data_IF_216709949309
#
_entry.id   IF_216709949309
#
_cell.length_a   1.000
_cell.length_b   1.000
_cell.length_c   1.000
_cell.angle_alpha   90.00
_cell.angle_beta   90.00
_cell.angle_gamma   90.00
#
_symmetry.space_group_name_H-M   'P 1'
#
loop_
_entity.id
_entity.type
_entity.pdbx_description
1 polymer ?
#
# COMPACT_ATOMS: atom_id res chain seq x y z
N UNK A 1 -41.23 3.12 -35.13
CA UNK A 1 -40.97 1.96 -35.53
C UNK A 1 -39.01 1.75 -35.63
N UNK A 2 -38.73 0.72 -34.41
CA UNK A 2 -38.15 0.72 -33.95
C UNK A 2 -36.68 -0.13 -35.00
N UNK A 3 -35.29 0.48 -34.68
CA UNK A 3 -34.58 -0.53 -34.04
C UNK A 3 -33.42 -0.23 -33.35
N UNK A 4 -32.86 -0.50 -32.46
CA UNK A 4 -32.45 -0.48 -31.11
C UNK A 4 -30.76 -0.78 -31.80
N UNK A 5 -29.55 -0.42 -31.66
CA UNK A 5 -28.63 -0.66 -31.83
C UNK A 5 -27.29 -0.53 -30.92
N UNK A 6 -27.40 -1.42 -29.35
CA UNK A 6 -26.53 -1.43 -28.76
C UNK A 6 -25.18 -1.92 -29.31
N UNK A 7 -24.55 -1.06 -28.38
CA UNK A 7 -22.54 -1.89 -28.17
C UNK A 7 -22.72 -1.22 -26.43
N UNK A 8 -22.03 -2.17 -25.75
CA UNK A 8 -22.05 -2.70 -24.70
C UNK A 8 -20.48 -2.07 -24.89
N UNK A 9 -19.78 -0.94 -24.62
CA UNK A 9 -18.86 -0.12 -23.64
C UNK A 9 -18.98 -1.24 -22.59
N UNK A 10 -17.97 -1.84 -22.08
CA UNK A 10 -17.65 -2.35 -20.70
C UNK A 10 -16.64 -1.22 -20.60
N UNK A 11 -17.26 -0.85 -19.36
CA UNK A 11 -16.59 0.15 -18.48
C UNK A 11 -15.40 -0.45 -18.16
N UNK A 12 -14.38 0.25 -18.08
CA UNK A 12 -13.03 0.39 -17.30
C UNK A 12 -13.55 0.89 -16.21
N UNK A 13 -13.59 0.36 -14.92
CA UNK A 13 -13.20 0.68 -13.98
C UNK A 13 -12.11 1.52 -13.72
N UNK A 14 -12.38 3.08 -13.61
CA UNK A 14 -11.10 3.63 -13.30
C UNK A 14 -10.50 3.82 -12.06
N UNK A 15 -9.40 2.32 -11.64
CA UNK A 15 -8.49 1.70 -11.07
C UNK A 15 -7.78 2.73 -10.43
N UNK A 16 -8.02 3.13 -9.26
CA UNK A 16 -7.59 4.32 -8.26
C UNK A 16 -6.20 4.60 -8.36
N UNK A 17 -5.59 5.72 -9.52
CA UNK A 17 -4.47 5.90 -9.95
C UNK A 17 -4.07 7.16 -9.05
N UNK A 18 -3.28 7.65 -8.12
CA UNK A 18 -2.36 8.35 -7.17
C UNK A 18 -1.51 9.56 -8.72
N UNK A 19 -1.43 10.39 -8.60
CA UNK A 19 -0.89 11.66 -9.16
C UNK A 19 0.40 11.67 -9.27
N UNK A 20 1.46 12.48 -9.86
CA UNK A 20 2.56 12.92 -9.79
C UNK A 20 2.69 14.07 -10.14
N UNK A 21 4.79 14.60 -9.78
CA UNK A 21 5.80 13.80 -9.61
C UNK A 21 6.48 14.48 -8.59
N UNK A 22 7.13 13.41 -7.11
CA UNK A 22 8.80 13.33 -7.06
C UNK A 22 9.59 12.71 -6.82
N UNK A 23 10.11 12.58 -8.44
CA UNK A 23 10.42 11.52 -8.83
C UNK A 23 9.75 9.97 -8.50
N UNK A 24 8.42 10.02 -8.93
CA UNK A 24 7.48 8.90 -8.43
C UNK A 24 8.36 7.62 -9.46
N UNK A 25 7.60 6.69 -8.84
CA UNK A 25 7.66 5.40 -9.80
C UNK A 25 7.03 5.85 -11.11
N UNK A 26 8.25 5.52 -12.54
CA UNK A 26 7.16 5.67 -14.10
C UNK A 26 6.69 4.52 -14.04
N UNK A 27 7.08 3.06 -13.81
CA UNK A 27 7.22 1.92 -13.81
C UNK A 27 7.76 0.95 -12.61
N UNK A 28 6.91 -0.54 -12.90
CA UNK A 28 7.68 -1.34 -11.94
C UNK A 28 9.58 -1.55 -11.61
N UNK A 29 9.81 -1.09 -13.04
CA UNK A 29 11.12 -1.35 -12.86
C UNK A 29 11.84 0.31 -11.96
N UNK A 30 11.19 1.00 -11.84
CA UNK A 30 11.50 2.06 -10.81
C UNK A 30 11.66 2.06 -9.21
N UNK A 31 10.67 1.03 -8.64
CA UNK A 31 10.46 0.09 -7.50
C UNK A 31 11.36 -1.19 -7.28
N UNK A 32 12.00 -0.72 -5.84
CA UNK A 32 12.25 -1.86 -5.61
C UNK A 32 11.65 -2.70 -3.80
N UNK A 33 11.94 -3.57 -3.37
CA UNK A 33 12.02 -4.03 -1.53
C UNK A 33 13.05 -4.32 -1.30
N UNK A 34 12.73 -3.33 0.18
CA UNK A 34 13.67 -3.42 0.97
C UNK A 34 12.97 -4.33 2.25
N UNK A 35 13.95 -5.11 2.42
CA UNK A 35 13.41 -6.56 3.31
C UNK A 35 14.51 -6.06 4.54
N UNK A 36 14.24 -6.31 5.85
CA UNK A 36 14.47 -6.12 7.28
C UNK A 36 13.98 -7.33 8.12
N UNK A 37 14.44 -7.17 9.29
CA UNK A 37 13.95 -7.72 10.86
C UNK A 37 12.80 -7.53 10.81
N UNK A 38 12.16 -6.70 10.81
CA UNK A 38 10.72 -6.10 11.48
C UNK A 38 10.08 -5.69 10.37
N UNK A 39 10.60 -5.53 9.23
CA UNK A 39 9.62 -4.55 8.05
C UNK A 39 9.53 -5.24 6.54
N UNK A 40 8.96 -5.32 5.58
CA UNK A 40 8.90 -5.26 4.30
C UNK A 40 8.56 -4.29 3.74
N UNK A 41 9.12 -3.45 2.87
CA UNK A 41 8.52 -2.67 2.24
C UNK A 41 9.40 -1.90 0.65
N UNK A 42 8.28 -1.93 0.11
CA UNK A 42 8.60 -1.48 -1.59
C UNK A 42 8.40 0.48 -1.17
N UNK A 43 9.95 0.40 -2.31
CA UNK A 43 10.75 1.93 -2.47
C UNK A 43 11.15 2.26 -3.35
N UNK A 44 11.43 3.66 -3.86
CA UNK A 44 12.18 4.08 -5.67
C UNK A 44 13.54 4.02 -4.80
N UNK A 45 14.27 3.29 -5.69
CA UNK A 45 15.40 3.29 -5.02
C UNK A 45 16.48 4.57 -5.37
N UNK A 46 15.84 5.36 -5.82
CA UNK A 46 16.37 6.87 -6.45
C UNK A 46 16.31 7.95 -4.69
N UNK A 47 15.06 7.17 -3.95
CA UNK A 47 15.13 7.67 -2.40
C UNK A 47 16.42 7.47 -1.81
N UNK A 48 15.91 7.96 -0.58
CA UNK A 48 16.64 7.31 0.73
C UNK A 48 15.69 5.86 1.40
N UNK A 49 16.44 4.79 1.30
CA UNK A 49 16.60 3.27 1.93
C UNK A 49 15.79 3.45 3.10
N UNK A 50 14.58 2.86 3.30
CA UNK A 50 13.52 3.35 4.49
C UNK A 50 14.15 2.80 5.55
N UNK A 51 14.87 2.77 5.98
CA UNK A 51 16.24 2.17 7.28
C UNK A 51 16.22 0.92 7.16
N UNK A 52 16.53 0.18 8.48
CA UNK A 52 16.87 -1.03 8.91
C UNK A 52 16.76 -0.71 10.49
N UNK A 53 15.99 -1.75 11.09
CA UNK A 53 15.75 -1.58 12.28
C UNK A 53 16.49 -2.21 13.25
N UNK A 54 17.98 -2.27 12.68
CA UNK A 54 19.27 -3.09 13.23
C UNK A 54 19.42 -4.73 13.99
N UNK A 55 18.23 -5.28 13.49
CA UNK A 55 17.78 -6.80 14.03
C UNK A 55 19.26 -8.04 13.12
N UNK A 56 19.35 -8.90 14.13
CA UNK A 56 19.77 -9.94 13.55
C UNK A 56 18.47 -10.94 13.47
N UNK A 57 18.14 -11.62 12.35
CA UNK A 57 17.01 -12.12 12.27
C UNK A 57 17.55 -13.58 11.25
N UNK A 58 17.05 -14.71 11.01
CA UNK A 58 17.46 -16.08 10.18
C UNK A 58 16.62 -15.55 8.74
N UNK A 59 16.06 -14.56 8.41
CA UNK A 59 15.81 -14.41 7.28
C UNK A 59 15.32 -12.97 7.41
N UNK A 60 15.04 -12.17 6.47
CA UNK A 60 13.93 -10.67 6.48
C UNK A 60 12.88 -11.09 6.27
N UNK A 61 11.91 -10.22 6.38
CA UNK A 61 10.42 -9.76 6.53
C UNK A 61 9.96 -10.37 5.11
N UNK A 62 10.37 -9.73 3.79
CA UNK A 62 9.89 -9.68 2.84
C UNK A 62 10.35 -11.16 2.60
N UNK A 63 11.01 -12.13 2.46
CA UNK A 63 11.64 -13.61 2.40
C UNK A 63 10.23 -14.17 2.93
N UNK A 64 10.27 -13.95 4.79
CA UNK A 64 9.44 -14.72 5.04
C UNK A 64 7.97 -14.59 4.29
N UNK A 65 7.40 -13.73 4.34
CA UNK A 65 6.27 -13.22 3.66
C UNK A 65 6.08 -13.98 2.06
N UNK A 66 6.99 -14.14 1.36
CA UNK A 66 7.16 -14.64 0.17
C UNK A 66 6.88 -13.30 -0.81
N UNK A 67 7.41 -11.88 -0.38
CA UNK A 67 7.18 -10.91 -0.85
C UNK A 67 8.86 -10.20 -2.10
N UNK A 68 9.09 -11.20 -3.47
CA UNK A 68 9.76 -10.81 -4.64
C UNK A 68 9.81 -10.02 -5.16
N UNK A 69 8.67 -9.15 -5.17
CA UNK A 69 9.12 -7.61 -6.17
C UNK A 69 7.86 -6.54 -5.79
N UNK A 70 8.15 -5.17 -6.10
CA UNK A 70 7.29 -4.31 -6.25
C UNK A 70 6.68 -3.86 -7.54
N UNK A 71 5.72 -3.06 -7.31
CA UNK A 71 5.24 -2.62 -8.71
C UNK A 71 5.13 -1.40 -7.65
N UNK A 72 4.64 -0.37 -9.50
CA UNK A 72 4.63 0.72 -9.63
C UNK A 72 2.71 1.38 -9.64
N UNK A 73 2.54 1.44 -8.62
CA UNK A 73 0.80 1.75 -8.37
C UNK A 73 0.79 3.12 -8.65
N UNK A 74 0.69 3.99 -9.49
CA UNK A 74 0.21 5.39 -9.77
C UNK A 74 1.35 5.96 -9.36
N UNK A 75 2.31 5.74 -9.64
CA UNK A 75 3.42 7.02 -8.91
C UNK A 75 3.79 6.55 -7.31
N UNK A 76 3.22 5.11 -6.81
CA UNK A 76 4.31 5.12 -5.57
C UNK A 76 4.56 3.36 -5.81
N UNK A 77 5.58 3.22 -4.82
CA UNK A 77 5.57 1.85 -5.23
C UNK A 77 5.73 1.12 -3.95
N UNK A 78 4.79 -0.29 -4.43
CA UNK A 78 4.12 -0.56 -3.54
C UNK A 78 4.72 -2.52 -3.55
N UNK A 79 4.43 -3.29 -2.46
CA UNK A 79 4.36 -4.64 -2.73
C UNK A 79 3.78 -5.22 -4.31
N UNK A 80 4.13 -6.38 -5.10
CA UNK A 80 3.42 -6.61 -5.88
C UNK A 80 2.26 -7.16 -5.59
N UNK A 81 1.11 -6.73 -6.15
CA UNK A 81 -0.27 -7.71 -5.87
C UNK A 81 -0.28 -8.36 -4.36
N UNK A 82 -0.70 -7.44 -3.42
CA UNK A 82 -0.87 -8.08 -1.85
C UNK A 82 -1.89 -6.51 -1.16
N UNK A 83 -2.69 -6.17 -2.48
CA UNK A 83 -3.58 -5.33 -1.35
C UNK A 83 -4.77 -6.36 -0.76
N UNK A 84 -4.99 -5.91 0.04
CA UNK A 84 -5.62 -6.40 1.18
C UNK A 84 -7.41 -5.24 1.43
N UNK A 85 -7.57 -4.50 0.53
CA UNK A 85 -8.77 -3.84 0.43
C UNK A 85 -9.61 -4.20 -0.29
N UNK A 86 -11.03 -4.51 0.61
CA UNK A 86 -12.03 -5.80 0.15
C UNK A 86 -13.14 -4.69 -0.58
N UNK A 87 -12.73 -3.78 -1.20
CA UNK A 87 -13.75 -3.12 -1.79
C UNK A 87 -13.42 -3.05 -2.91
N UNK A 88 -11.67 -3.76 -3.24
CA UNK A 88 -11.68 -4.01 -4.56
C UNK A 88 -11.99 -5.08 -5.27
N UNK A 89 -12.78 -5.92 -4.64
CA UNK A 89 -12.82 -6.70 -5.24
C UNK A 89 -14.44 -7.11 -5.69
N UNK A 90 -14.34 -7.32 -6.97
CA UNK A 90 -15.08 -7.51 -8.03
C UNK A 90 -15.72 -8.93 -8.66
N UNK A 91 -15.31 -9.71 -8.23
CA UNK A 91 -15.43 -11.48 -8.88
C UNK A 91 -15.84 -12.15 -7.62
N UNK A 92 -16.59 -13.11 -8.13
CA UNK A 92 -17.23 -13.80 -7.15
C UNK A 92 -16.21 -15.31 -6.07
N UNK A 93 -14.91 -14.75 -5.90
CA UNK A 93 -13.95 -15.71 -5.18
C UNK A 93 -14.72 -15.65 -3.88
N UNK A 94 -14.79 -16.63 -3.10
CA UNK A 94 -15.08 -17.20 -1.92
C UNK A 94 -13.71 -16.10 -0.62
N UNK A 95 -14.13 -14.96 0.07
CA UNK A 95 -13.76 -14.87 1.22
C UNK A 95 -13.06 -16.19 2.07
N UNK A 96 -11.48 -15.88 2.26
CA UNK A 96 -10.95 -16.25 3.32
C UNK A 96 -11.29 -16.16 4.69
N UNK A 97 -10.86 -17.00 5.42
CA UNK A 97 -11.01 -16.96 7.17
C UNK A 97 -9.76 -16.49 7.58
N UNK A 98 -9.60 -15.52 7.91
CA UNK A 98 -8.14 -15.16 8.10
C UNK A 98 -7.96 -15.13 9.84
N UNK A 99 -7.07 -15.52 10.40
CA UNK A 99 -6.15 -14.73 11.78
C UNK A 99 -6.22 -13.52 12.09
N UNK A 100 -6.25 -13.56 13.24
CA UNK A 100 -6.14 -12.07 13.97
C UNK A 100 -4.65 -11.65 13.41
N UNK A 101 -4.91 -10.23 12.78
CA UNK A 101 -3.75 -9.56 12.61
C UNK A 101 -2.95 -10.11 10.69
N UNK A 102 -4.35 -10.52 10.45
CA UNK A 102 -4.09 -10.77 8.98
C UNK A 102 -5.62 -10.52 8.14
N UNK A 103 -5.68 -10.27 6.82
CA UNK A 103 -6.60 -9.94 6.36
C UNK A 103 -6.57 -10.79 4.92
N UNK A 104 -7.46 -11.23 3.92
CA UNK A 104 -7.86 -11.68 2.97
C UNK A 104 -6.87 -10.95 1.76
N UNK A 105 -6.21 -11.61 1.03
CA UNK A 105 -5.29 -11.17 -0.13
C UNK A 105 -6.25 -11.07 -1.22
N UNK A 106 -6.48 -9.72 -1.88
CA UNK A 106 -7.10 -9.50 -3.16
C UNK A 106 -5.85 -9.19 -4.14
N UNK A 107 -6.20 -9.53 -5.14
CA UNK A 107 -5.02 -9.65 -6.65
C UNK A 107 -6.07 -9.81 -7.96
N UNK A 108 -5.98 -8.59 -8.66
CA UNK A 108 -6.66 -8.34 -9.67
C UNK A 108 -8.31 -8.65 -9.36
N UNK A 109 -8.57 -8.14 -8.77
CA UNK A 109 -9.82 -7.60 -8.43
C UNK A 109 -10.72 -8.94 -7.70
N UNK A 110 -10.38 -9.78 -7.22
CA UNK A 110 -10.34 -11.34 -6.57
C UNK A 110 -9.65 -11.46 -5.81
N UNK A 111 -10.76 -12.31 -4.48
CA UNK A 111 -9.71 -12.97 -3.46
C UNK A 111 -8.92 -14.21 -4.47
N UNK A 112 -7.68 -14.37 -3.54
CA UNK A 112 -7.29 -15.29 -3.65
C UNK A 112 -6.85 -16.14 -3.21
N UNK A 113 -7.50 -16.73 -1.89
CA UNK A 113 -7.58 -17.61 -0.88
C UNK A 113 -7.18 -17.79 -0.18
N UNK A 114 -5.75 -16.32 -0.39
CA UNK A 114 -5.08 -16.69 0.40
C UNK A 114 -4.96 -15.12 1.93
N UNK A 115 -4.34 -15.42 2.98
CA UNK A 115 -4.49 -14.09 4.15
C UNK A 115 -2.95 -13.82 3.89
N UNK A 116 -2.68 -12.42 4.34
CA UNK A 116 -1.50 -11.86 4.37
C UNK A 116 -1.76 -10.88 5.48
N UNK A 117 -0.01 -10.53 6.44
CA UNK A 117 -0.35 -10.03 7.59
C UNK A 117 -0.11 -8.63 7.50
N UNK A 118 -1.15 -7.66 7.90
CA UNK A 118 -1.71 -6.60 7.82
C UNK A 118 -0.05 -5.54 7.03
N UNK A 119 0.78 -5.72 7.94
CA UNK A 119 2.48 -5.13 7.80
C UNK A 119 2.69 -6.11 6.10
N UNK A 120 2.09 -6.27 5.70
CA UNK A 120 2.43 -6.97 3.82
C UNK A 120 1.50 -6.79 3.38
N UNK A 121 0.08 -5.57 3.74
CA UNK A 121 -0.04 -5.33 3.00
C UNK A 121 -0.48 -4.16 2.36
N UNK A 122 -0.35 -3.84 0.98
CA UNK A 122 -0.41 -2.74 0.30
C UNK A 122 -1.32 -1.54 0.56
N UNK A 123 -2.64 -1.66 1.02
CA UNK A 123 -3.78 -1.28 1.24
C UNK A 123 -4.68 -1.98 1.61
N UNK A 124 -5.18 -1.03 3.19
CA UNK A 124 -6.58 -2.11 3.62
C UNK A 124 -7.72 -1.18 3.94
N UNK A 125 -8.94 -1.99 4.10
CA UNK A 125 -10.31 -1.44 4.14
C UNK A 125 -10.18 -0.08 5.18
N UNK A 126 -9.52 0.19 5.83
CA UNK A 126 -9.33 1.36 7.24
C UNK A 126 -8.48 1.06 8.18
N UNK A 127 -7.97 2.33 8.86
CA UNK A 127 -6.99 2.45 10.00
C UNK A 127 -7.14 1.38 11.10
N UNK A 128 -8.63 0.86 11.38
CA UNK A 128 -9.19 0.16 12.52
C UNK A 128 -8.41 -1.30 12.53
N UNK A 129 -7.78 -1.60 10.89
CA UNK A 129 -6.90 -2.85 10.77
C UNK A 129 -5.24 -2.35 11.59
N UNK A 130 -4.92 -1.30 11.66
CA UNK A 130 -3.71 -1.07 11.62
C UNK A 130 -3.20 -1.18 13.65
N UNK A 131 -4.00 -2.31 14.07
CA UNK A 131 -3.29 -2.46 15.51
C UNK A 131 -2.17 -2.42 15.63
N UNK A 132 -1.51 -1.80 16.51
CA UNK A 132 -0.11 -1.62 17.18
C UNK A 132 0.89 -0.89 15.52
N UNK A 133 0.35 -0.45 14.91
CA UNK A 133 1.20 -0.12 13.38
C UNK A 133 0.71 1.95 13.43
N UNK A 134 1.40 2.48 12.83
CA UNK A 134 1.03 3.27 11.91
C UNK A 134 -0.33 3.44 10.66
N UNK A 135 -1.37 4.52 11.29
CA UNK A 135 -2.36 4.34 9.72
C UNK A 135 -1.44 5.43 8.90
N UNK A 136 -1.59 5.26 7.36
CA UNK A 136 -1.24 5.98 6.68
C UNK A 136 -2.48 6.42 5.80
N UNK A 137 -2.88 7.70 5.48
CA UNK A 137 -3.76 7.78 4.78
C UNK A 137 -3.59 8.83 3.49
N UNK A 138 -3.72 7.92 2.37
CA UNK A 138 -3.77 8.89 1.24
C UNK A 138 -4.97 9.27 0.77
N UNK A 139 -5.30 10.82 0.63
CA UNK A 139 -6.36 11.77 0.09
C UNK A 139 -6.57 12.02 -1.51
N UNK A 140 -6.61 11.17 -2.05
CA UNK A 140 -7.36 11.30 -3.60
C UNK A 140 -8.65 12.19 -4.20
N UNK A 141 -8.69 12.92 -4.95
CA UNK A 141 -9.99 13.68 -4.72
C UNK A 141 -11.37 12.76 -5.41
N UNK A 142 -11.20 11.61 -5.88
CA UNK A 142 -12.16 10.34 -5.86
C UNK A 142 -12.00 9.37 -5.04
N UNK A 143 -11.12 8.95 -4.19
CA UNK A 143 -11.04 7.85 -3.20
C UNK A 143 -10.35 8.33 -2.29
N UNK A 144 -9.66 7.32 -1.03
CA UNK A 144 -9.15 7.43 0.33
C UNK A 144 -8.89 6.32 0.28
N UNK A 145 -7.13 6.19 0.47
CA UNK A 145 -6.19 5.30 0.56
C UNK A 145 -5.76 4.89 2.31
N UNK A 146 -5.66 3.31 2.49
CA UNK A 146 -5.54 3.30 3.75
C UNK A 146 -4.33 2.27 3.91
N UNK A 147 -2.99 2.47 4.71
CA UNK A 147 -1.78 1.51 4.48
C UNK A 147 -1.38 1.56 6.10
N UNK A 148 -1.38 0.31 6.65
CA UNK A 148 -0.47 0.09 7.92
C UNK A 148 1.00 -0.29 7.35
N UNK A 149 1.79 1.04 8.12
CA UNK A 149 3.28 1.26 8.39
C UNK A 149 3.38 -0.05 9.32
N UNK A 150 4.32 -0.70 9.22
CA UNK A 150 5.50 -1.30 10.72
C UNK A 150 6.34 -0.27 11.14
N UNK A 151 5.73 0.07 12.64
CA UNK A 151 6.73 1.44 13.48
C UNK A 151 8.24 0.77 13.00
N UNK A 152 8.61 2.38 12.59
CA UNK A 152 10.43 2.62 12.07
C UNK A 152 11.09 3.00 13.68
N UNK A 153 11.34 2.06 14.18
CA UNK A 153 12.18 2.56 15.67
C UNK A 153 12.81 4.26 15.65
N UNK A 154 13.52 4.37 14.17
CA UNK A 154 14.17 5.86 13.99
C UNK A 154 13.26 6.84 14.10
N UNK A 155 11.92 6.89 13.54
CA UNK A 155 10.60 7.81 13.81
C UNK A 155 9.70 7.62 15.30
N UNK A 156 9.87 6.81 15.77
CA UNK A 156 9.59 6.64 16.97
C UNK A 156 9.26 7.77 17.89
N UNK A 157 10.51 8.68 17.49
CA UNK A 157 10.93 10.60 18.70
C UNK A 157 10.54 11.35 17.69
N UNK A 158 10.38 11.27 16.53
CA UNK A 158 9.93 12.88 15.57
C UNK A 158 8.34 12.50 15.30
N UNK A 159 7.81 13.32 14.98
CA UNK A 159 6.28 13.97 14.43
C UNK A 159 6.80 13.23 12.96
N UNK A 160 5.40 12.18 12.91
CA UNK A 160 5.27 11.35 11.34
C UNK A 160 5.86 12.11 10.35
N UNK A 161 5.54 13.42 10.40
CA UNK A 161 5.58 14.59 8.64
C UNK A 161 7.16 14.57 8.79
N UNK A 162 7.93 14.70 10.04
CA UNK A 162 9.65 15.10 9.56
C UNK A 162 10.10 13.78 9.60
N UNK A 163 10.07 12.16 9.31
CA UNK A 163 10.36 10.99 9.31
C UNK A 163 10.06 10.18 8.36
N UNK A 164 8.83 10.18 8.41
CA UNK A 164 7.96 9.29 7.01
C UNK A 164 6.92 10.45 5.62
N UNK A 165 6.82 11.19 6.38
CA UNK A 165 6.45 12.23 5.04
C UNK A 165 7.31 12.27 3.82
N UNK A 166 8.58 12.25 3.75
CA UNK A 166 9.15 12.43 2.46
C UNK A 166 9.21 10.67 1.44
N UNK A 167 8.67 9.53 2.52
CA UNK A 167 8.65 8.33 2.24
C UNK A 167 7.63 8.07 1.91
N UNK A 168 6.37 8.41 2.80
CA UNK A 168 4.93 8.18 1.97
C UNK A 168 3.93 9.37 1.75
N UNK A 169 3.97 10.42 1.99
CA UNK A 169 3.53 11.46 1.73
C UNK A 169 4.29 12.32 0.83
N UNK A 170 4.44 11.26 -0.40
CA UNK A 170 5.18 11.95 -2.05
C UNK A 170 4.10 12.12 -2.80
N UNK A 171 4.54 13.14 -3.69
CA UNK A 171 3.83 13.52 -4.77
C UNK A 171 2.25 13.07 -5.77
N UNK A 172 1.37 12.62 -5.58
CA UNK A 172 0.84 14.56 -5.63
C UNK A 172 0.55 15.13 -3.99
N UNK A 173 0.92 14.05 -2.86
CA UNK A 173 0.14 13.96 -1.72
C UNK A 173 1.01 14.70 -0.94
N UNK A 174 1.72 15.75 -0.89
CA UNK A 174 3.12 16.54 -0.44
C UNK A 174 2.53 16.64 0.71
N UNK A 175 1.27 17.29 0.67
CA UNK A 175 0.73 18.29 2.15
C UNK A 175 0.90 17.08 3.09
N UNK A 176 1.89 16.62 4.19
CA UNK A 176 1.80 16.13 5.36
C UNK A 176 1.21 16.35 6.80
N UNK A 177 0.31 15.73 7.24
CA UNK A 177 -0.25 15.95 8.55
C UNK A 177 -0.58 14.82 9.34
N UNK A 178 -0.16 15.20 10.81
CA UNK A 178 -0.18 14.37 11.60
C UNK A 178 -1.63 14.40 12.52
N UNK A 179 -2.65 13.53 12.09
CA UNK A 179 -3.95 13.31 13.28
C UNK A 179 -4.13 12.32 13.77
N UNK A 180 -4.35 12.48 15.48
CA UNK A 180 -4.67 11.54 16.27
C UNK A 180 -3.60 10.48 16.37
N UNK A 181 -2.58 10.49 15.53
CA UNK A 181 -1.41 9.19 15.52
C UNK A 181 -1.58 8.64 13.98
N UNK A 182 -2.30 9.57 12.89
CA UNK A 182 -2.33 8.46 11.68
C UNK A 182 -1.31 9.68 10.74
N UNK A 183 -0.56 9.02 10.14
CA UNK A 183 -0.11 10.08 8.74
C UNK A 183 -0.64 10.09 7.99
N UNK A 184 -1.33 11.63 7.52
CA UNK A 184 -2.41 11.46 6.16
C UNK A 184 -1.68 12.57 5.27
N UNK A 185 -1.61 11.89 4.30
CA UNK A 185 -0.96 12.78 2.79
C UNK A 185 -2.05 13.20 1.99
N UNK A 186 -2.12 14.64 2.10
CA UNK A 186 -3.24 14.71 1.00
C UNK A 186 -2.89 15.87 0.07
N UNK A 187 -3.29 16.21 -1.27
CA UNK A 187 -2.80 17.37 -2.02
C UNK A 187 -2.23 18.52 -1.69
#
# INVERSE_FOLDING_TARGET
GDTTGDTTTGGVVDLCAPAPQGDPCESDADCAIAGDCCSCVAYNPSMSSPGNCGGNCKQDRCSEWGLESAACEAGVCVVKGKSCDQDEVLCDAPQPDCPKGSLPQVDGACFTGKCLPVAACDWVPGCDHCEGMICNITEGPDCTHHRCIAPIPECEQLPYCDCLGEIFCNPPHESCAEEQGVLVCSL
#
